data_IF_847454253728
#
_entry.id   IF_847454253728
#
_cell.length_a   1.000
_cell.length_b   1.000
_cell.length_c   1.000
_cell.angle_alpha   90.00
_cell.angle_beta   90.00
_cell.angle_gamma   90.00
#
_symmetry.space_group_name_H-M   'P 1'
#
loop_
_entity.id
_entity.type
_entity.pdbx_description
1 polymer ?
#
# COMPACT_ATOMS: atom_id res chain seq x y z
N UNK A 1 4.70 4.09 -24.60
CA UNK A 1 5.66 3.51 -24.59
C UNK A 1 6.34 2.86 -22.83
N UNK A 2 5.87 3.36 -22.09
CA UNK A 2 6.33 2.84 -21.07
C UNK A 2 5.02 1.74 -20.49
N UNK A 3 4.04 2.24 -20.50
CA UNK A 3 2.89 0.80 -20.15
C UNK A 3 2.90 -0.08 -21.04
N UNK A 4 3.20 0.07 -22.80
CA UNK A 4 3.33 -0.87 -23.32
C UNK A 4 4.35 -2.00 -22.95
N UNK A 5 6.10 -1.39 -22.59
CA UNK A 5 6.73 -2.09 -22.46
C UNK A 5 6.27 -3.42 -21.16
N UNK A 6 5.77 -2.50 -20.33
CA UNK A 6 5.46 -3.12 -18.87
C UNK A 6 4.72 -4.23 -18.81
N UNK A 7 3.28 -4.01 -19.93
CA UNK A 7 2.58 -4.88 -20.40
C UNK A 7 3.40 -6.36 -21.16
N UNK A 8 3.67 -5.92 -21.92
CA UNK A 8 4.39 -6.83 -22.62
C UNK A 8 5.63 -7.48 -22.47
N UNK A 9 6.36 -6.81 -21.01
CA UNK A 9 6.99 -7.64 -20.31
C UNK A 9 6.59 -8.66 -19.95
N UNK A 10 5.46 -8.36 -18.85
CA UNK A 10 5.11 -8.83 -17.44
C UNK A 10 3.40 -9.69 -18.07
N UNK A 11 3.18 -9.54 -18.96
CA UNK A 11 2.00 -10.35 -19.35
C UNK A 11 1.48 -11.52 -18.97
N UNK A 12 2.75 -12.46 -18.60
CA UNK A 12 2.77 -13.58 -18.78
C UNK A 12 3.27 -14.43 -17.27
N UNK A 13 3.33 -13.08 -16.54
CA UNK A 13 3.30 -13.46 -15.22
C UNK A 13 1.93 -13.56 -14.56
N UNK A 14 1.59 -14.60 -14.17
CA UNK A 14 0.34 -15.15 -13.17
C UNK A 14 0.10 -14.40 -12.01
N UNK A 15 1.43 -13.95 -11.51
CA UNK A 15 1.20 -13.05 -10.04
C UNK A 15 1.11 -11.34 -10.14
N UNK A 16 1.24 -10.90 -11.55
CA UNK A 16 0.80 -9.46 -11.80
C UNK A 16 -0.80 -9.66 -12.08
N UNK A 17 -2.15 -9.23 -10.99
CA UNK A 17 -3.43 -9.25 -11.40
C UNK A 17 -4.12 -7.74 -11.38
N UNK A 18 -3.42 -6.89 -11.21
CA UNK A 18 -3.54 -5.54 -11.84
C UNK A 18 -2.21 -4.97 -12.62
N UNK A 19 -3.21 -3.76 -13.57
CA UNK A 19 -1.86 -2.90 -14.48
C UNK A 19 -1.88 -1.81 -13.31
N UNK A 20 -1.01 -1.04 -12.86
CA UNK A 20 -0.73 0.61 -12.47
C UNK A 20 -0.12 1.52 -13.66
N UNK A 21 -0.66 2.24 -14.08
CA UNK A 21 -0.27 3.12 -14.90
C UNK A 21 0.53 4.01 -14.29
N UNK A 22 0.92 4.45 -12.94
CA UNK A 22 1.86 5.20 -12.71
C UNK A 22 1.61 5.58 -11.35
N UNK A 23 2.68 6.74 -10.65
CA UNK A 23 2.01 7.14 -9.58
C UNK A 23 2.31 9.21 -9.33
N UNK A 24 1.52 9.69 -8.68
CA UNK A 24 1.85 11.18 -8.94
C UNK A 24 1.86 11.76 -9.97
N UNK A 25 1.28 11.52 -10.84
CA UNK A 25 1.68 12.07 -12.21
C UNK A 25 0.39 12.94 -13.00
N UNK A 26 -0.30 13.27 -12.22
CA UNK A 26 -1.56 13.82 -12.75
C UNK A 26 -2.37 13.16 -13.46
N UNK A 27 -3.18 13.49 -13.94
CA UNK A 27 -4.43 13.26 -14.91
C UNK A 27 -4.55 13.55 -16.13
N UNK A 28 -3.84 13.56 -17.32
CA UNK A 28 -4.13 14.24 -18.55
C UNK A 28 -4.34 12.95 -19.77
N UNK A 29 -4.12 13.61 -20.71
CA UNK A 29 -4.94 12.50 -22.17
C UNK A 29 -3.88 10.89 -21.91
N UNK A 30 -2.44 11.59 -21.74
CA UNK A 30 -1.71 10.17 -21.71
C UNK A 30 -1.97 9.09 -20.91
N UNK A 31 -2.16 9.25 -20.05
CA UNK A 31 -3.09 8.11 -19.55
C UNK A 31 -4.44 7.56 -19.20
N UNK A 32 -5.14 8.70 -20.28
CA UNK A 32 -6.35 8.05 -20.60
C UNK A 32 -5.99 6.98 -22.59
N UNK A 33 -4.93 7.15 -22.50
CA UNK A 33 -4.54 6.56 -23.83
C UNK A 33 -3.83 5.70 -23.84
N UNK A 34 -2.97 5.31 -22.34
CA UNK A 34 -2.12 4.13 -21.99
C UNK A 34 -3.07 3.42 -21.10
N UNK A 35 -4.48 3.89 -20.62
CA UNK A 35 -5.83 2.90 -20.17
C UNK A 35 -6.41 2.33 -21.50
N UNK A 36 -7.02 2.64 -22.80
CA UNK A 36 -7.37 2.24 -23.63
C UNK A 36 -6.74 1.54 -24.08
N UNK A 37 -5.18 1.61 -24.62
CA UNK A 37 -4.38 0.54 -24.90
C UNK A 37 -4.24 -0.73 -23.87
N UNK A 38 -3.91 -0.56 -22.52
CA UNK A 38 -3.66 -1.61 -21.80
C UNK A 38 -4.96 -2.59 -21.77
N UNK A 39 -5.87 -1.83 -21.80
CA UNK A 39 -7.32 -2.65 -21.28
C UNK A 39 -7.78 -3.33 -23.30
N UNK A 40 -7.11 -2.85 -24.08
CA UNK A 40 -7.52 -3.24 -25.31
C UNK A 40 -6.19 -4.29 -25.53
N UNK A 41 -5.15 -4.37 -25.32
CA UNK A 41 -4.05 -5.27 -25.35
C UNK A 41 -4.64 -6.47 -24.43
N UNK A 42 -4.63 -6.00 -22.88
CA UNK A 42 -5.04 -6.76 -21.72
C UNK A 42 -6.29 -7.11 -21.45
N UNK A 43 -7.27 -7.23 -21.81
CA UNK A 43 -8.96 -7.23 -21.31
C UNK A 43 -8.87 -7.61 -20.47
N UNK A 44 -7.91 -9.22 -19.70
CA UNK A 44 -8.28 -9.95 -18.41
C UNK A 44 -8.21 -9.45 -17.49
N UNK A 45 -7.14 -8.46 -17.31
CA UNK A 45 -6.90 -7.19 -15.85
C UNK A 45 -7.33 -5.92 -16.03
N UNK A 46 -7.56 -6.09 -14.28
CA UNK A 46 -8.39 -4.45 -14.08
C UNK A 46 -7.00 -3.60 -14.56
N UNK A 47 -7.09 -2.05 -14.84
CA UNK A 47 -6.02 -1.22 -14.48
C UNK A 47 -6.31 -0.11 -13.73
N UNK A 48 -5.60 0.18 -12.79
CA UNK A 48 -5.97 1.15 -11.76
C UNK A 48 -4.55 2.46 -11.91
N UNK A 49 -5.42 3.76 -11.72
CA UNK A 49 -4.52 4.60 -11.56
C UNK A 49 -4.96 5.90 -10.62
N UNK A 50 -4.82 6.61 -9.28
CA UNK A 50 -4.81 7.23 -8.17
C UNK A 50 -5.25 8.12 -8.54
N UNK A 51 -4.68 8.81 -9.38
CA UNK A 51 -4.96 10.58 -10.23
C UNK A 51 -6.02 10.78 -10.82
N UNK A 52 -6.47 9.29 -11.34
CA UNK A 52 -7.68 9.04 -12.25
C UNK A 52 -8.94 9.51 -11.59
N UNK A 53 -8.94 9.14 -9.89
CA UNK A 53 -9.76 9.20 -9.41
C UNK A 53 -11.59 8.78 -9.46
N UNK A 54 -12.16 8.70 -9.95
CA UNK A 54 -13.79 8.59 -10.59
C UNK A 54 -13.98 8.67 -12.26
N UNK A 55 -12.71 9.14 -12.75
CA UNK A 55 -12.47 8.93 -14.07
C UNK A 55 -12.57 7.95 -14.93
N UNK A 56 -12.84 7.64 -16.13
CA UNK A 56 -13.15 6.41 -16.72
C UNK A 56 -11.82 5.79 -16.88
N UNK A 57 -10.88 5.89 -16.91
CA UNK A 57 -9.18 5.80 -17.06
C UNK A 57 -8.68 5.03 -15.90
N UNK A 58 -9.57 4.20 -15.03
CA UNK A 58 -9.28 3.63 -14.16
C UNK A 58 -10.79 2.28 -13.78
N UNK A 59 -10.13 1.13 -13.65
CA UNK A 59 -11.28 0.02 -13.72
C UNK A 59 -11.57 0.48 -11.39
N UNK A 60 -10.84 0.47 -10.42
CA UNK A 60 -10.23 0.64 -9.45
C UNK A 60 -10.51 1.91 -9.20
N UNK A 61 -10.97 2.49 -8.02
CA UNK A 61 -11.30 3.73 -7.02
C UNK A 61 -9.92 3.45 -5.96
N UNK A 62 -9.02 3.87 -6.14
CA UNK A 62 -7.75 4.20 -5.69
C UNK A 62 -6.79 5.11 -4.81
N UNK A 63 -8.11 5.68 -3.94
CA UNK A 63 -7.15 7.31 -3.67
C UNK A 63 -5.70 6.45 -2.93
N UNK A 64 -5.07 7.36 -2.57
CA UNK A 64 -3.73 7.60 -1.92
C UNK A 64 -3.92 8.20 -0.43
N UNK A 65 -3.84 7.88 0.51
CA UNK A 65 -4.12 8.09 1.88
C UNK A 65 -5.32 8.67 2.26
N UNK A 66 -5.92 8.20 1.97
CA UNK A 66 -7.86 9.13 2.02
C UNK A 66 -8.00 9.34 3.39
N UNK A 67 -8.78 10.28 3.30
CA UNK A 67 -9.20 10.92 5.26
C UNK A 67 -9.98 9.99 5.40
N UNK A 68 -9.78 9.80 7.19
CA UNK A 68 -11.53 9.05 7.32
C UNK A 68 -12.29 9.36 7.18
N UNK A 69 -12.91 10.73 7.32
CA UNK A 69 -14.24 10.83 6.62
C UNK A 69 -14.06 10.94 5.35
N UNK A 70 -13.66 10.68 4.58
CA UNK A 70 -13.67 10.35 2.79
C UNK A 70 -14.42 9.26 2.53
N UNK A 71 -13.33 7.84 3.50
CA UNK A 71 -13.64 6.59 3.22
C UNK A 71 -15.07 6.89 3.99
N UNK A 72 -15.41 7.06 5.34
CA UNK A 72 -16.96 6.33 5.45
C UNK A 72 -17.88 7.07 4.73
N UNK A 73 -17.83 8.26 3.99
CA UNK A 73 -18.93 9.08 2.37
C UNK A 73 -18.34 7.71 1.63
N UNK A 74 -17.13 7.07 1.21
CA UNK A 74 -17.13 6.11 0.04
C UNK A 74 -17.85 4.32 0.55
N UNK A 75 -17.55 4.46 1.67
CA UNK A 75 -18.33 3.37 2.19
C UNK A 75 -19.28 3.16 2.73
N UNK A 76 -20.52 4.02 2.13
CA UNK A 76 -21.58 4.01 2.44
C UNK A 76 -22.12 4.64 1.27
N UNK A 77 -21.66 4.66 0.05
CA UNK A 77 -22.29 4.78 -1.24
C UNK A 77 -22.03 3.75 -2.07
N UNK A 78 -23.07 2.89 -2.86
CA UNK A 78 -22.43 2.26 -4.11
C UNK A 78 -21.77 3.11 -5.69
N UNK A 79 -20.39 2.51 -5.17
CA UNK A 79 -19.09 3.25 -6.31
C UNK A 79 -19.36 2.67 -7.48
N UNK A 80 -19.94 1.65 -7.75
CA UNK A 80 -19.77 1.09 -9.23
C UNK A 80 -18.72 0.07 -9.42
N UNK A 81 -17.71 0.01 -8.55
CA UNK A 81 -16.40 -0.11 -8.68
C UNK A 81 -15.80 -0.46 -7.48
N UNK A 82 -14.66 -1.41 -7.24
CA UNK A 82 -13.68 -1.75 -6.09
C UNK A 82 -12.92 -0.44 -5.79
N UNK A 83 -13.20 -0.49 -4.33
CA UNK A 83 -12.29 0.57 -3.67
C UNK A 83 -11.46 -0.19 -3.29
N UNK A 84 -9.84 -0.20 -3.59
CA UNK A 84 -8.84 -0.49 -2.95
C UNK A 84 -7.48 0.91 -2.75
N UNK A 85 -7.29 0.86 -1.62
CA UNK A 85 -6.19 2.30 -1.34
C UNK A 85 -4.67 1.98 -2.46
N UNK A 86 -4.28 2.91 -3.13
CA UNK A 86 -2.58 2.41 -3.68
C UNK A 86 -1.58 2.79 -2.86
N UNK A 87 -2.18 3.68 -1.59
CA UNK A 87 -0.99 3.37 -0.36
C UNK A 87 -1.69 3.81 0.40
N UNK A 88 -1.54 3.38 2.32
CA UNK A 88 -2.45 4.13 3.24
C UNK A 88 -1.57 3.54 4.76
N UNK A 89 -2.03 4.24 5.84
CA UNK A 89 -1.31 3.52 6.73
C UNK A 89 0.82 3.41 6.48
N UNK A 90 1.39 4.80 6.40
CA UNK A 90 2.19 4.94 6.34
C UNK A 90 3.34 4.86 7.74
N UNK A 91 4.04 3.57 7.22
CA UNK A 91 4.90 3.35 8.47
C UNK A 91 5.89 4.13 9.26
N UNK A 92 5.88 5.49 8.61
CA UNK A 92 7.65 6.19 9.24
C UNK A 92 7.04 6.51 10.61
N UNK A 93 7.81 5.97 11.82
CA UNK A 93 8.46 6.35 12.77
C UNK A 93 7.10 5.64 13.57
N UNK A 94 6.39 6.64 14.71
CA UNK A 94 5.24 6.42 15.72
C UNK A 94 4.19 7.04 14.89
N UNK A 95 3.44 5.73 13.71
CA UNK A 95 2.62 5.86 13.20
C UNK A 95 1.23 4.70 13.44
N UNK A 96 0.54 4.78 12.25
CA UNK A 96 -0.39 3.55 12.20
C UNK A 96 -1.56 3.36 13.19
N UNK A 97 -1.72 4.87 13.90
CA UNK A 97 -2.80 4.71 14.32
C UNK A 97 -4.22 4.42 13.93
N UNK A 98 -5.00 4.15 14.41
CA UNK A 98 -6.59 3.33 14.35
C UNK A 98 -6.61 2.41 12.71
N UNK A 99 -5.50 1.18 12.44
CA UNK A 99 -5.35 0.76 11.93
C UNK A 99 -6.76 -0.56 12.03
N UNK A 100 -6.74 -0.76 12.85
CA UNK A 100 -7.83 -2.09 13.27
C UNK A 100 -9.39 -0.96 13.16
N UNK A 101 -10.02 0.34 13.14
CA UNK A 101 -11.09 0.45 12.67
C UNK A 101 -10.84 0.85 11.23
N UNK A 102 -9.38 1.16 10.49
CA UNK A 102 -9.96 0.99 8.85
C UNK A 102 -10.35 -0.32 8.58
N UNK A 103 -9.98 -1.16 9.25
CA UNK A 103 -10.46 -2.61 8.57
C UNK A 103 -11.55 -3.02 8.97
N UNK A 104 -12.09 -2.79 9.84
CA UNK A 104 -14.08 -2.45 10.65
C UNK A 104 -14.34 -2.00 9.60
N UNK A 105 -13.94 -0.50 9.28
CA UNK A 105 -15.15 -0.16 7.90
C UNK A 105 -14.81 -0.64 6.93
N UNK A 106 -13.35 -1.21 6.02
CA UNK A 106 -13.21 -1.67 5.10
C UNK A 106 -14.24 -3.28 5.05
N UNK A 107 -14.22 -3.94 6.40
CA UNK A 107 -14.69 -5.38 5.94
C UNK A 107 -16.28 -4.49 6.24
N UNK A 108 -16.86 -3.65 6.98
CA UNK A 108 -18.17 -3.39 6.65
C UNK A 108 -18.84 -3.06 5.37
N UNK A 109 -17.87 -2.86 4.44
CA UNK A 109 -18.30 -1.74 3.20
C UNK A 109 -18.13 -2.87 2.17
N UNK A 110 -19.00 -3.12 1.05
CA UNK A 110 -19.60 -4.08 -0.37
C UNK A 110 -18.14 -3.98 -1.26
N UNK A 111 -17.69 -2.39 -0.86
CA UNK A 111 -17.20 -1.70 -2.06
C UNK A 111 -15.53 -1.99 -1.81
N UNK A 112 -15.37 -2.06 -0.32
CA UNK A 112 -13.34 -1.67 0.10
C UNK A 112 -13.18 -2.97 -0.21
N UNK A 113 -12.06 -3.13 -0.63
CA UNK A 113 -11.77 -4.92 -0.71
C UNK A 113 -10.24 -4.33 0.30
N UNK A 114 -9.74 -3.59 0.62
CA UNK A 114 -8.38 -3.24 1.33
C UNK A 114 -7.38 -2.20 0.56
N UNK A 115 -6.25 -2.38 0.71
CA UNK A 115 -5.29 -1.26 0.68
C UNK A 115 -3.92 -1.87 0.53
N UNK A 116 -2.53 -1.16 0.05
CA UNK A 116 -1.29 -1.08 0.44
C UNK A 116 -1.05 -0.37 0.99
N UNK A 117 0.01 -1.28 2.02
CA UNK A 117 0.58 -0.08 3.25
C UNK A 117 2.04 0.20 2.50
N UNK A 118 1.81 1.84 2.78
CA UNK A 118 3.79 1.99 2.62
C UNK A 118 4.49 2.30 3.89
N UNK A 119 5.15 1.42 3.93
CA UNK A 119 5.95 0.44 3.04
C UNK A 119 6.36 -0.52 3.38
N UNK A 120 7.40 -2.13 2.65
CA UNK A 120 7.29 -3.08 3.22
C UNK A 120 8.43 -2.92 3.90
N UNK A 121 9.83 -2.63 3.70
CA UNK A 121 11.06 -2.44 4.18
C UNK A 121 11.30 -0.90 4.74
N UNK A 122 11.96 -0.62 5.45
CA UNK A 122 13.17 0.31 6.05
C UNK A 122 13.74 0.45 5.04
N UNK A 123 14.72 1.79 4.02
CA UNK A 123 15.64 1.64 2.90
C UNK A 123 16.96 2.30 4.08
N UNK A 124 17.67 1.16 4.37
CA UNK A 124 19.09 1.55 4.91
C UNK A 124 20.22 0.77 4.71
N UNK A 125 20.88 1.16 4.52
CA UNK A 125 22.72 0.13 4.33
C UNK A 125 23.39 -0.18 5.59
N UNK A 126 23.75 -1.25 5.55
CA UNK A 126 24.64 -1.99 7.04
C UNK A 126 25.49 -0.56 6.73
N UNK A 127 26.37 -0.30 8.22
CA UNK A 127 27.05 0.56 8.39
C UNK A 127 27.79 0.77 9.93
N UNK A 128 28.92 1.33 10.02
CA UNK A 128 29.39 1.33 11.35
C UNK A 128 29.66 2.81 11.55
N UNK A 129 29.32 3.52 12.29
CA UNK A 129 30.47 5.05 12.88
C UNK A 129 32.13 4.71 12.87
N UNK A 130 32.37 6.07 13.35
CA UNK A 130 33.65 6.28 13.97
C UNK A 130 34.38 5.61 14.90
N UNK A 131 33.06 5.20 15.92
CA UNK A 131 33.68 4.47 17.41
C UNK A 131 33.21 2.96 16.86
N UNK A 132 32.47 2.35 15.99
CA UNK A 132 32.69 0.77 15.26
C UNK A 132 31.08 0.91 15.85
N UNK A 133 30.08 1.86 16.32
CA UNK A 133 28.89 1.09 16.66
C UNK A 133 28.29 1.13 15.24
N UNK A 134 27.10 -0.09 14.91
CA UNK A 134 26.49 -0.62 13.58
C UNK A 134 25.28 0.38 13.81
N UNK A 135 24.93 1.25 12.75
CA UNK A 135 23.60 1.71 12.11
C UNK A 135 23.38 1.44 10.82
N UNK A 136 21.75 1.54 10.51
CA UNK A 136 21.54 1.64 9.16
C UNK A 136 21.87 3.55 8.54
N UNK A 137 22.15 3.31 7.57
CA UNK A 137 22.80 4.35 6.56
C UNK A 137 21.48 4.82 5.82
N UNK A 138 21.06 6.24 5.77
CA UNK A 138 20.01 6.71 4.71
C UNK A 138 20.52 7.85 4.38
N UNK A 139 19.94 8.23 2.91
CA UNK A 139 19.61 9.45 3.09
C UNK A 139 21.40 10.47 2.70
N UNK A 140 21.14 11.87 3.77
CA UNK A 140 22.92 12.02 4.07
C UNK A 140 23.60 11.18 4.53
N UNK A 141 23.56 10.26 5.39
CA UNK A 141 24.54 9.45 5.65
C UNK A 141 25.65 9.13 5.28
N UNK A 142 25.29 8.94 3.53
CA UNK A 142 26.00 8.33 2.49
C UNK A 142 27.05 9.50 1.61
N UNK A 143 27.77 10.07 2.41
CA UNK A 143 28.74 11.06 2.16
C UNK A 143 29.63 10.90 0.83
N UNK A 144 29.29 12.13 -0.37
CA UNK A 144 29.52 11.72 -1.43
C UNK A 144 28.64 11.95 -2.57
N UNK A 145 27.94 10.88 -2.28
CA UNK A 145 26.98 10.04 -3.43
C UNK A 145 25.63 11.22 -3.32
N UNK A 146 24.85 11.87 -2.56
CA UNK A 146 24.37 12.90 -2.51
C UNK A 146 23.80 14.35 -2.15
N UNK A 147 23.75 14.83 -2.66
CA UNK A 147 23.92 16.62 -2.16
C UNK A 147 22.54 16.55 -2.15
N UNK A 148 21.61 16.13 -2.42
CA UNK A 148 19.54 16.14 -2.19
C UNK A 148 19.07 15.12 -1.76
N UNK A 149 19.02 15.33 -0.65
CA UNK A 149 18.02 13.69 -0.36
C UNK A 149 17.35 14.31 0.54
N UNK A 150 15.71 13.10 1.01
CA UNK A 150 14.97 12.81 2.12
C UNK A 150 14.78 12.74 2.63
N UNK A 151 16.32 12.82 3.67
CA UNK A 151 16.44 12.57 4.96
C UNK A 151 16.20 11.22 5.76
N UNK A 152 14.92 11.13 6.34
CA UNK A 152 14.74 10.05 6.99
C UNK A 152 13.42 9.05 6.42
N UNK A 153 12.88 9.96 4.59
CA UNK A 153 11.79 9.47 4.18
C UNK A 153 12.01 8.37 3.45
N UNK A 154 12.39 7.17 3.43
CA UNK A 154 12.74 5.82 3.67
C UNK A 154 12.77 5.03 4.36
N UNK A 155 12.32 5.75 6.02
CA UNK A 155 12.67 5.05 6.91
C UNK A 155 11.23 4.76 7.58
N UNK A 156 10.59 3.83 6.89
CA UNK A 156 8.48 4.24 6.73
C UNK A 156 8.29 2.72 6.61
N UNK A 157 9.45 1.75 6.45
CA UNK A 157 9.10 0.33 6.39
C UNK A 157 8.03 -0.59 7.75
N UNK A 158 7.63 -1.59 7.17
CA UNK A 158 6.90 -2.41 8.72
C UNK A 158 7.96 -3.20 9.49
N UNK A 159 8.98 -3.57 8.42
CA UNK A 159 10.70 -4.20 8.91
C UNK A 159 11.86 -3.91 9.04
N UNK A 160 12.65 -4.27 9.26
CA UNK A 160 13.67 -2.98 9.45
C UNK A 160 14.85 -3.71 8.18
N UNK A 161 15.72 -3.44 7.54
CA UNK A 161 16.57 -3.96 6.21
C UNK A 161 17.05 -5.59 6.44
N UNK A 162 16.97 -5.13 7.34
CA UNK A 162 17.50 -7.51 7.71
C UNK A 162 16.07 -7.91 8.12
N UNK A 163 15.11 -7.06 8.03
CA UNK A 163 13.42 -8.09 8.08
C UNK A 163 13.61 -8.10 9.47
N UNK A 164 14.03 -7.66 10.43
CA UNK A 164 13.30 -7.48 11.66
C UNK A 164 11.86 -6.71 12.21
N UNK A 165 10.76 -7.31 12.30
CA UNK A 165 9.67 -6.53 12.60
C UNK A 165 9.68 -5.30 13.51
N UNK A 166 9.49 -4.20 12.94
CA UNK A 166 8.73 -3.16 13.48
C UNK A 166 7.80 -3.07 14.55
N UNK A 167 7.77 -2.64 15.89
CA UNK A 167 6.16 -2.23 16.28
C UNK A 167 5.18 -2.44 16.16
N UNK A 168 4.94 -1.71 15.18
CA UNK A 168 3.44 -1.75 13.94
C UNK A 168 3.58 -2.61 13.36
N UNK A 169 4.08 -3.61 13.16
CA UNK A 169 4.19 -4.94 11.96
C UNK A 169 3.15 -6.09 12.95
N UNK A 170 3.27 -6.19 14.10
CA UNK A 170 2.32 -6.80 15.48
C UNK A 170 1.00 -6.35 15.01
N UNK A 171 0.62 -4.87 14.59
CA UNK A 171 -1.01 -5.01 14.73
C UNK A 171 -1.53 -5.27 13.44
N UNK A 172 -0.82 -5.18 11.93
CA UNK A 172 -1.04 -5.67 11.21
C UNK A 172 -1.44 -7.07 10.87
N UNK A 173 0.13 -7.50 11.93
CA UNK A 173 -0.47 -9.40 11.90
C UNK A 173 -1.69 -9.19 12.52
N UNK A 174 -1.90 -8.74 13.52
CA UNK A 174 -3.44 -9.60 14.55
C UNK A 174 -4.66 -8.72 13.32
N UNK A 175 -4.51 -7.56 12.77
CA UNK A 175 -5.43 -7.21 11.96
C UNK A 175 -5.68 -7.92 10.73
N UNK A 176 -5.14 -8.41 9.95
CA UNK A 176 -4.68 -9.22 9.13
C UNK A 176 -5.22 -10.82 9.26
N UNK A 177 -5.54 -11.34 10.57
CA UNK A 177 -5.43 -12.80 10.46
C UNK A 177 -7.31 -12.26 9.96
N UNK A 178 -7.26 -13.77 9.09
CA UNK A 178 -8.74 -14.25 8.83
C UNK A 178 -9.91 -15.02 9.78
N UNK A 179 -8.51 -15.95 11.02
CA UNK A 179 -9.17 -16.51 11.68
C UNK A 179 -9.33 -15.83 13.07
N UNK A 180 -10.45 -15.57 13.48
CA UNK A 180 -10.60 -14.53 15.09
C UNK A 180 -11.02 -15.75 16.06
N UNK A 181 -10.94 -16.05 17.31
CA UNK A 181 -10.65 -16.17 18.65
C UNK A 181 -11.41 -15.22 19.74
N UNK A 182 -12.42 -15.91 20.17
CA UNK A 182 -13.47 -14.91 21.15
C UNK A 182 -13.59 -16.07 21.87
N UNK A 183 -13.54 -15.47 23.63
CA UNK A 183 -13.61 -16.39 24.61
C UNK A 183 -15.03 -16.82 24.98
N UNK A 184 -15.52 -17.91 24.97
CA UNK A 184 -17.11 -18.38 24.90
C UNK A 184 -17.27 -18.45 26.70
N UNK A 185 -16.71 -19.08 27.48
CA UNK A 185 -16.75 -19.58 28.67
C UNK A 185 -15.18 -19.74 29.00
N UNK A 186 -14.01 -18.91 29.32
CA UNK A 186 -12.59 -18.99 30.28
C UNK A 186 -13.15 -19.87 31.19
N UNK A 187 -13.92 -20.37 32.46
CA UNK A 187 -13.58 -21.13 33.20
C UNK A 187 -13.97 -22.69 32.82
N UNK A 188 -14.63 -22.94 31.46
CA UNK A 188 -14.74 -24.27 30.93
C UNK A 188 -13.80 -24.42 29.73
N UNK A 189 -12.61 -23.69 29.74
CA UNK A 189 -11.98 -23.82 28.18
C UNK A 189 -12.89 -23.44 27.17
N UNK A 190 -14.02 -22.78 27.06
CA UNK A 190 -14.81 -22.56 25.32
C UNK A 190 -14.09 -21.04 25.05
N UNK A 191 -14.00 -21.69 24.15
CA UNK A 191 -13.87 -20.40 22.47
C UNK A 191 -14.83 -20.60 21.46
N UNK A 192 -14.54 -19.79 20.90
CA UNK A 192 -15.09 -19.64 19.36
C UNK A 192 -14.08 -19.31 18.40
N UNK A 193 -14.63 -19.78 17.34
CA UNK A 193 -13.58 -19.41 15.99
C UNK A 193 -14.51 -19.48 14.81
#
# INVERSE_FOLDING_TARGET
DRVTRLVERDKNHPSVIIWSLGNEASNGKAFFDMYDWAKQRDPSRPVQYEQAGRDRNTDIICPMYPSWESMKRDAAQDLGRPYIMCEYAHAMGNSMGNFPEYWELMRSSKNMQGGFIWEWYNHGYPTHDEQGRFYWAYGGDLKGYNKQNDGNFCMDGLVTPDQNYMPHTHIVKKVYQNILFEAKDLNKGLITV
#
